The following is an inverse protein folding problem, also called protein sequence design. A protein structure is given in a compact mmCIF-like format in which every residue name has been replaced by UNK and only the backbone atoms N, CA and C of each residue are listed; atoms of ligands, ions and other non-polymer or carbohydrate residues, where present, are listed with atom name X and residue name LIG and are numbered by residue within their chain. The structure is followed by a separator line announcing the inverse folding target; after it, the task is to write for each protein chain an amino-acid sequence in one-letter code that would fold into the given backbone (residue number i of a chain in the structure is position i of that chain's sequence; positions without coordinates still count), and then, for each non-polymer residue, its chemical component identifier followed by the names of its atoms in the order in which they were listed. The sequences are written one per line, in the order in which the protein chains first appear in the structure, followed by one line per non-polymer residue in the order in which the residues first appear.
data_IF_272247339456
#
_entry.id   IF_272247339456
#
_cell.length_a   1.000
_cell.length_b   1.000
_cell.length_c   1.000
_cell.angle_alpha   90.00
_cell.angle_beta   90.00
_cell.angle_gamma   90.00
#
_symmetry.space_group_name_H-M   'P 1'
#
loop_
_entity.id
_entity.type
_entity.pdbx_description
1 polymer ?
#
# COMPACT_ATOMS: atom_id res chain seq x y z
N UNK A 1 -7.30 9.90 13.18
CA UNK A 1 -6.33 8.52 12.44
C UNK A 1 -5.85 9.59 11.19
N UNK A 2 -4.85 9.16 10.30
CA UNK A 2 -4.45 10.33 8.88
C UNK A 2 -4.81 8.69 7.83
N UNK A 3 -5.27 9.47 6.77
CA UNK A 3 -5.79 8.58 5.86
C UNK A 3 -4.61 7.59 4.90
N UNK A 4 -4.44 6.74 4.96
CA UNK A 4 -3.23 6.13 4.16
C UNK A 4 -2.72 6.65 2.73
N UNK A 5 -1.82 6.93 2.47
CA UNK A 5 -1.22 6.79 1.00
C UNK A 5 -1.03 5.69 -0.18
N UNK A 6 -0.45 6.20 -1.10
CA UNK A 6 -0.83 5.08 -2.30
C UNK A 6 0.21 3.82 -1.90
N UNK A 7 1.21 4.45 -1.32
CA UNK A 7 2.53 3.52 -0.72
C UNK A 7 1.90 2.09 0.53
N UNK A 8 1.45 3.01 1.68
CA UNK A 8 0.56 2.35 2.54
C UNK A 8 -0.84 1.39 2.09
N UNK A 9 -1.23 1.79 0.93
CA UNK A 9 -2.43 1.02 -0.08
C UNK A 9 -1.39 -0.07 -0.75
N UNK A 10 -0.72 -0.35 -1.03
CA UNK A 10 0.02 -0.95 -1.94
C UNK A 10 0.89 -1.82 -0.84
N UNK A 11 1.62 -1.66 0.23
CA UNK A 11 2.08 -2.01 0.93
C UNK A 11 1.03 -3.05 1.61
N UNK A 12 0.31 -2.63 2.05
CA UNK A 12 -0.88 -3.35 2.86
C UNK A 12 -1.26 -4.50 2.30
N UNK A 13 -1.90 -4.64 1.20
CA UNK A 13 -2.11 -5.72 0.20
C UNK A 13 -1.29 -6.51 -0.16
N UNK A 14 -0.22 -6.09 -0.52
CA UNK A 14 1.57 -7.19 -1.09
C UNK A 14 2.09 -8.00 0.42
N UNK A 15 1.62 -7.25 1.78
CA UNK A 15 1.68 -7.86 2.69
C UNK A 15 0.85 -9.19 3.28
N UNK A 16 -0.34 -8.76 3.01
CA UNK A 16 -1.62 -9.66 2.57
C UNK A 16 -1.41 -11.29 1.82
N UNK A 17 -1.03 -10.11 0.70
CA UNK A 17 -0.67 -11.33 -0.50
C UNK A 17 0.03 -12.34 0.24
N UNK A 18 1.71 -11.63 0.48
CA UNK A 18 2.85 -12.03 0.60
C UNK A 18 2.44 -13.69 2.20
N UNK A 19 1.83 -12.90 3.09
CA UNK A 19 1.37 -13.59 4.22
C UNK A 19 0.79 -15.21 3.96
N UNK A 20 -0.31 -14.95 2.92
CA UNK A 20 -0.93 -16.00 2.60
C UNK A 20 -0.16 -17.10 1.73
N UNK A 21 1.21 -16.76 1.16
CA UNK A 21 2.08 -17.60 0.48
C UNK A 21 3.14 -17.74 1.53
N UNK A 22 4.04 -17.09 2.18
CA UNK A 22 5.07 -17.58 3.06
C UNK A 22 4.32 -17.54 4.38
N UNK A 23 4.17 -18.76 5.26
CA UNK A 23 3.67 -18.60 6.63
C UNK A 23 5.19 -18.73 7.20
N UNK A 24 5.32 -18.01 7.64
CA UNK A 24 6.40 -17.51 8.66
C UNK A 24 7.63 -16.47 8.51
N UNK A 25 7.86 -16.07 7.54
CA UNK A 25 8.48 -14.63 7.18
C UNK A 25 8.23 -13.61 8.11
N UNK A 26 9.00 -12.79 8.27
CA UNK A 26 9.18 -11.44 9.40
C UNK A 26 8.32 -10.63 8.53
N UNK A 27 7.42 -9.63 8.96
CA UNK A 27 6.62 -8.74 8.27
C UNK A 27 7.69 -7.73 7.91
N UNK A 28 9.10 -7.20 8.81
CA UNK A 28 10.23 -6.47 8.30
C UNK A 28 10.75 -7.17 7.21
N UNK A 29 10.99 -8.20 6.84
CA UNK A 29 11.26 -8.73 5.50
C UNK A 29 10.60 -8.18 4.34
N UNK A 30 9.48 -8.53 4.71
CA UNK A 30 8.47 -8.23 3.57
C UNK A 30 8.50 -6.98 2.75
N UNK A 31 8.38 -6.39 4.60
CA UNK A 31 8.07 -4.52 3.85
C UNK A 31 9.64 -4.67 2.90
N UNK A 32 10.46 -4.90 3.33
CA UNK A 32 12.04 -4.31 2.47
C UNK A 32 11.66 -4.69 1.06
N UNK A 33 10.99 -6.06 0.72
CA UNK A 33 10.87 -6.75 -0.56
C UNK A 33 10.10 -5.79 -1.36
N UNK A 34 8.52 -5.53 -0.48
CA UNK A 34 7.54 -5.43 -1.16
C UNK A 34 8.02 -3.30 -1.17
N UNK A 35 9.38 -2.98 -0.99
CA UNK A 35 9.36 -1.39 -1.00
C UNK A 35 10.60 -1.57 -2.02
N UNK A 36 11.24 -2.66 -2.67
CA UNK A 36 11.85 -2.62 -3.66
C UNK A 36 11.53 -2.95 -4.68
N UNK A 37 9.84 -3.65 -4.91
CA UNK A 37 9.11 -3.82 -5.80
C UNK A 37 8.54 -2.91 -6.27
N UNK A 38 8.15 -2.09 -5.40
CA UNK A 38 7.13 -1.00 -5.68
C UNK A 38 8.28 0.18 -6.05
N UNK A 39 9.60 0.28 -5.68
CA UNK A 39 10.59 1.16 -6.92
C UNK A 39 10.44 0.56 -7.92
N UNK A 40 10.01 -0.56 -8.50
CA UNK A 40 10.54 -1.17 -9.65
C UNK A 40 9.10 -1.31 -10.57
N UNK A 41 7.67 -0.97 -9.70
CA UNK A 41 6.61 -1.32 -10.30
C UNK A 41 6.05 -0.26 -11.41
N UNK A 42 5.26 -0.66 -12.31
CA UNK A 42 5.33 0.65 -13.68
C UNK A 42 4.26 1.81 -12.85
N UNK A 43 4.67 2.65 -13.74
CA UNK A 43 4.01 3.86 -13.25
C UNK A 43 2.27 3.88 -13.32
N UNK A 44 1.88 3.09 -14.24
CA UNK A 44 0.43 2.76 -14.35
C UNK A 44 -0.01 2.20 -12.84
N UNK A 45 0.50 1.33 -12.31
CA UNK A 45 0.27 0.72 -11.36
C UNK A 45 0.32 1.91 -10.16
N UNK A 46 1.54 2.41 -10.19
CA UNK A 46 1.18 3.87 -9.28
C UNK A 46 0.37 4.72 -9.27
N UNK A 47 0.24 5.71 -10.49
CA UNK A 47 -1.05 6.32 -10.74
C UNK A 47 -2.51 5.76 -9.89
N UNK A 48 -2.15 4.34 -10.31
CA UNK A 48 -3.53 3.75 -9.85
C UNK A 48 -4.36 3.68 -8.50
N UNK A 49 -2.84 3.38 -7.85
CA UNK A 49 -2.89 3.22 -5.86
C UNK A 49 -2.91 5.12 -5.41
N UNK A 50 -2.21 5.75 -6.24
CA UNK A 50 -2.44 6.97 -6.06
C UNK A 50 -3.85 7.84 -5.98
N UNK A 51 -4.46 7.48 -7.24
CA UNK A 51 -5.99 7.62 -7.36
C UNK A 51 -6.47 7.04 -5.97
N UNK A 52 -6.28 5.96 -5.83
CA UNK A 52 -7.33 5.38 -5.03
C UNK A 52 -6.83 5.68 -3.09
N UNK A 53 -5.66 6.63 -3.47
CA UNK A 53 -5.35 7.22 -1.63
C UNK A 53 -5.52 8.76 -1.76
N UNK A 54 -6.03 9.17 -3.20
CA UNK A 54 -6.70 10.09 -3.27
C UNK A 54 -8.49 10.27 -3.16
N UNK A 55 -8.95 9.28 -3.30
CA UNK A 55 -10.21 8.77 -3.05
C UNK A 55 -10.13 8.78 -1.83
N UNK A 56 -9.40 8.16 -1.07
CA UNK A 56 -9.77 7.32 0.39
C UNK A 56 -9.43 8.93 1.24
N UNK A 57 -8.66 9.65 0.77
CA UNK A 57 -7.94 11.04 1.67
C UNK A 57 -9.60 11.90 1.23
N UNK A 58 -9.69 12.29 0.12
CA UNK A 58 -11.09 12.97 0.03
C UNK A 58 -12.32 12.05 1.08
N UNK A 59 -12.67 11.13 1.06
CA UNK A 59 -14.00 10.62 1.88
C UNK A 59 -13.41 10.54 3.38
N UNK A 60 -11.97 10.28 3.97
CA UNK A 60 -11.68 10.53 4.87
C UNK A 60 -11.92 12.24 5.40
N UNK A 61 -11.70 12.96 4.58
CA UNK A 61 -11.80 14.71 5.14
C UNK A 61 -13.52 14.99 5.04
N UNK A 62 -13.76 14.73 4.10
CA UNK A 62 -15.22 14.76 4.58
C UNK A 62 -16.34 13.79 5.70
N UNK A 63 -15.50 13.02 6.12
CA UNK A 63 -15.93 12.38 7.19
C UNK A 63 -15.33 12.80 8.83
N UNK A 64 -14.52 13.20 8.50
CA UNK A 64 -13.44 13.97 9.68
C UNK A 64 -13.00 15.68 9.32
N UNK A 65 -13.97 16.51 9.15
CA UNK A 65 -13.38 18.02 9.24
C UNK A 65 -12.67 18.20 9.90
#
# INVERSE_FOLDING_TARGET
PRPPNSWILYRSERIAEMRSLEHGLAQSVLSKQIAAQWRDEPSDVKKTYELRAEIIKAEHAIKYP
#
